data_IF_169996861242
#
_entry.id   IF_169996861242
#
_cell.length_a   1.000
_cell.length_b   1.000
_cell.length_c   1.000
_cell.angle_alpha   90.00
_cell.angle_beta   90.00
_cell.angle_gamma   90.00
#
_symmetry.space_group_name_H-M   'P 1'
#
loop_
_entity.id
_entity.type
_entity.pdbx_description
1 polymer ?
#
# COMPACT_ATOMS: atom_id res chain seq x y z
N UNK A 1 21.44 -12.28 20.70
CA UNK A 1 21.34 -13.09 19.86
C UNK A 1 19.86 -13.60 19.63
N UNK A 2 19.07 -13.11 18.71
CA UNK A 2 17.69 -13.54 17.82
C UNK A 2 17.55 -13.83 16.53
N UNK A 3 16.35 -14.02 16.42
CA UNK A 3 16.01 -13.96 14.80
C UNK A 3 14.72 -13.08 14.77
N UNK A 4 15.10 -12.44 13.72
CA UNK A 4 14.24 -11.46 13.35
C UNK A 4 13.64 -11.87 11.67
N UNK A 5 12.60 -12.17 11.90
CA UNK A 5 11.03 -12.91 10.14
C UNK A 5 11.24 -11.14 9.99
N UNK A 6 11.40 -11.36 8.48
CA UNK A 6 10.80 -10.26 7.79
C UNK A 6 9.82 -11.43 6.87
N UNK A 7 8.28 -11.08 6.78
CA UNK A 7 7.35 -11.55 6.33
C UNK A 7 6.67 -10.46 5.19
N UNK A 8 6.41 -11.17 4.38
CA UNK A 8 5.24 -10.03 3.18
C UNK A 8 4.35 -10.91 2.63
N UNK A 9 3.79 -10.22 1.57
CA UNK A 9 2.51 -11.12 1.14
C UNK A 9 2.54 -12.20 0.36
N UNK A 10 3.62 -12.83 -0.10
CA UNK A 10 3.84 -14.33 -0.04
C UNK A 10 3.40 -15.16 0.91
N UNK A 11 3.65 -14.74 2.04
CA UNK A 11 3.11 -15.24 3.17
C UNK A 11 1.79 -15.79 3.54
N UNK A 12 0.88 -14.61 3.18
CA UNK A 12 -0.59 -15.11 3.17
C UNK A 12 -0.80 -15.75 2.10
N UNK A 13 -0.18 -15.73 0.57
CA UNK A 13 -0.55 -16.18 -0.47
C UNK A 13 -0.73 -18.12 -0.43
N UNK A 14 1.09 -18.29 0.94
CA UNK A 14 1.25 -18.85 0.68
C UNK A 14 0.30 -20.23 1.48
N UNK A 15 -0.12 -19.18 3.07
CA UNK A 15 -1.19 -19.84 3.50
C UNK A 15 -2.62 -20.09 3.12
N UNK A 16 -2.71 -19.91 1.74
CA UNK A 16 -4.31 -20.00 1.05
C UNK A 16 -4.99 -18.23 0.83
N UNK A 17 -4.54 -16.90 1.84
CA UNK A 17 -5.54 -15.79 1.65
C UNK A 17 -4.97 -15.44 0.23
N UNK A 18 -6.01 -14.34 -0.39
CA UNK A 18 -6.06 -13.78 -1.10
C UNK A 18 -5.65 -11.90 -1.00
N UNK A 19 -4.58 -12.05 -0.92
CA UNK A 19 -4.09 -10.81 -0.46
C UNK A 19 -3.16 -9.50 -1.25
N UNK A 20 -3.57 -10.31 -2.63
CA UNK A 20 -2.83 -8.98 -3.85
C UNK A 20 -3.68 -7.97 -4.23
N UNK A 21 -3.23 -7.50 -4.57
CA UNK A 21 -4.32 -5.99 -4.69
C UNK A 21 -5.20 -6.46 -6.00
N UNK A 22 -4.71 -6.96 -6.79
CA UNK A 22 -5.46 -8.12 -8.21
C UNK A 22 -6.89 -8.27 -7.64
N UNK A 23 -6.95 -8.78 -6.26
CA UNK A 23 -7.66 -9.82 -5.38
C UNK A 23 -8.57 -8.97 -5.08
N UNK A 24 -7.69 -7.62 -4.42
CA UNK A 24 -8.99 -6.90 -3.98
C UNK A 24 -10.24 -6.08 -4.74
N UNK A 25 -9.25 -5.33 -6.35
CA UNK A 25 -10.06 -4.93 -7.26
C UNK A 25 -11.21 -5.80 -7.80
N UNK A 26 -10.88 -7.20 -7.96
CA UNK A 26 -11.39 -8.18 -8.29
C UNK A 26 -12.33 -8.54 -7.54
N UNK A 27 -12.66 -8.68 -5.96
CA UNK A 27 -13.45 -8.43 -5.39
C UNK A 27 -14.49 -7.06 -5.67
N UNK A 28 -14.17 -5.60 -5.45
CA UNK A 28 -14.69 -4.38 -5.53
C UNK A 28 -15.07 -4.56 -7.25
N UNK A 29 -14.80 -4.87 -7.98
CA UNK A 29 -15.37 -5.46 -9.22
C UNK A 29 -17.24 -6.12 -9.51
N UNK A 30 -16.26 -7.16 -8.49
CA UNK A 30 -18.05 -8.30 -8.18
C UNK A 30 -18.50 -7.86 -7.21
N UNK A 31 -18.44 -7.13 -6.24
CA UNK A 31 -19.25 -6.62 -4.95
C UNK A 31 -20.09 -4.98 -5.16
N UNK A 32 -19.63 -4.17 -6.09
CA UNK A 32 -20.09 -3.02 -6.10
C UNK A 32 -20.57 -2.74 -8.05
N UNK A 33 -21.68 -2.45 -8.69
CA UNK A 33 -21.95 -2.37 -9.72
C UNK A 33 -21.66 -0.93 -10.53
N UNK A 34 -21.20 -0.10 -9.44
CA UNK A 34 -20.89 1.46 -10.13
C UNK A 34 -19.36 1.31 -10.54
N UNK A 35 -18.34 0.24 -9.50
CA UNK A 35 -16.78 0.13 -9.49
C UNK A 35 -17.14 -0.93 -11.29
N UNK A 36 -17.72 -1.77 -11.33
CA UNK A 36 -17.78 -3.09 -12.43
C UNK A 36 -18.19 -2.07 -13.75
N UNK A 37 -19.32 -0.67 -13.48
CA UNK A 37 -19.46 0.20 -14.60
C UNK A 37 -18.63 0.63 -15.35
N UNK A 38 -17.52 1.53 -13.96
CA UNK A 38 -16.49 2.42 -14.63
C UNK A 38 -15.73 1.70 -15.13
N UNK A 39 -15.20 0.26 -14.29
CA UNK A 39 -14.38 -0.74 -15.48
C UNK A 39 -14.37 -0.88 -16.75
N UNK A 40 -15.77 -1.37 -16.73
CA UNK A 40 -15.84 -1.86 -18.10
C UNK A 40 -16.25 -0.83 -19.44
N UNK A 41 -16.24 0.61 -19.30
CA UNK A 41 -16.36 1.51 -20.24
C UNK A 41 -14.32 2.01 -20.46
N UNK A 42 -14.09 2.29 -22.03
CA UNK A 42 -12.98 2.51 -22.10
C UNK A 42 -13.06 4.37 -21.82
N UNK A 43 -12.29 4.95 -21.16
CA UNK A 43 -11.57 6.14 -21.12
C UNK A 43 -12.55 6.44 -22.01
N UNK A 44 -12.95 7.96 -21.70
CA UNK A 44 -13.19 8.78 -22.77
C UNK A 44 -14.42 8.34 -23.53
N UNK A 45 -15.26 7.45 -23.66
CA UNK A 45 -16.52 6.99 -24.17
C UNK A 45 -17.30 7.27 -24.09
N UNK A 46 -19.00 7.79 -24.58
CA UNK A 46 -19.91 8.17 -23.82
C UNK A 46 -20.74 7.87 -22.93
N UNK A 47 -20.73 6.63 -22.42
CA UNK A 47 -20.64 5.79 -21.40
C UNK A 47 -19.96 6.28 -20.15
N UNK A 48 -18.68 6.26 -20.30
CA UNK A 48 -17.64 6.95 -19.08
C UNK A 48 -18.31 7.68 -18.29
N UNK A 49 -18.71 8.58 -19.11
CA UNK A 49 -19.03 10.09 -18.18
C UNK A 49 -20.38 9.24 -17.54
N UNK A 50 -21.27 8.72 -17.77
CA UNK A 50 -22.17 8.44 -16.99
C UNK A 50 -21.99 7.47 -16.08
N UNK A 51 -21.14 6.63 -16.02
CA UNK A 51 -20.82 5.87 -15.16
C UNK A 51 -20.07 6.14 -13.90
N UNK A 52 -18.93 7.34 -14.76
CA UNK A 52 -18.22 7.85 -13.46
C UNK A 52 -18.89 8.93 -12.54
N UNK A 53 -19.84 9.34 -12.80
CA UNK A 53 -21.18 10.31 -12.38
C UNK A 53 -21.89 9.64 -11.22
N UNK A 54 -22.32 8.63 -11.47
CA UNK A 54 -22.65 7.66 -10.81
C UNK A 54 -22.42 6.89 -9.80
N UNK A 55 -20.80 6.57 -10.24
CA UNK A 55 -20.06 6.29 -9.02
C UNK A 55 -19.30 7.23 -8.15
N UNK A 56 -19.51 8.32 -8.46
CA UNK A 56 -18.79 9.52 -7.26
C UNK A 56 -20.29 9.45 -6.83
N UNK A 57 -21.00 9.95 -6.96
CA UNK A 57 -22.24 9.66 -5.85
C UNK A 57 -22.44 8.61 -4.95
N UNK A 58 -21.51 7.89 -5.01
CA UNK A 58 -22.08 6.55 -3.64
C UNK A 58 -20.44 6.92 -2.98
N UNK A 59 -20.79 7.08 -1.57
CA UNK A 59 -20.25 7.46 -0.50
C UNK A 59 -17.88 6.43 -0.94
N UNK A 60 -19.21 5.24 -1.05
CA UNK A 60 -17.79 4.36 -0.87
C UNK A 60 -16.78 4.33 -2.11
N UNK A 61 -17.33 5.10 -2.92
CA UNK A 61 -16.06 5.06 -4.24
C UNK A 61 -15.23 6.29 -3.74
N UNK A 62 -14.12 6.08 -3.60
CA UNK A 62 -13.18 7.22 -3.20
C UNK A 62 -12.63 7.92 -4.56
N UNK A 63 -11.66 9.16 -4.40
CA UNK A 63 -10.82 9.54 -5.35
C UNK A 63 -10.21 8.50 -6.16
N UNK A 64 -9.22 8.15 -5.34
CA UNK A 64 -8.45 6.97 -5.47
C UNK A 64 -8.75 5.76 -6.25
N UNK A 65 -9.78 5.38 -6.21
CA UNK A 65 -10.69 4.34 -6.96
C UNK A 65 -10.71 5.27 -8.52
N UNK A 66 -11.03 5.82 -8.84
CA UNK A 66 -11.22 6.35 -10.05
C UNK A 66 -9.59 6.67 -10.54
N UNK A 67 -8.81 7.31 -9.44
CA UNK A 67 -7.14 7.77 -10.15
C UNK A 67 -6.61 6.08 -10.41
N UNK A 68 -6.59 5.00 -9.35
CA UNK A 68 -6.20 3.79 -9.70
C UNK A 68 -6.70 3.01 -10.82
N UNK A 69 -8.07 3.18 -11.51
CA UNK A 69 -8.78 2.73 -12.60
C UNK A 69 -8.18 3.22 -13.55
N UNK A 70 -8.42 4.61 -13.76
CA UNK A 70 -7.00 5.47 -14.37
C UNK A 70 -6.03 5.02 -15.38
N UNK A 71 -5.36 5.06 -14.25
CA UNK A 71 -4.00 4.41 -14.47
C UNK A 71 -3.80 2.85 -14.77
N UNK A 72 -4.42 2.01 -14.39
CA UNK A 72 -4.73 0.59 -14.89
C UNK A 72 -4.58 0.52 -16.48
N UNK A 73 -3.42 0.21 -16.66
CA UNK A 73 -2.88 -0.60 -17.76
C UNK A 73 -3.96 -1.09 -18.77
N UNK A 74 -4.77 -2.03 -18.37
CA UNK A 74 -5.89 -2.59 -18.86
C UNK A 74 -7.35 -2.86 -18.12
N UNK A 75 -7.72 -1.69 -17.97
CA UNK A 75 -8.87 -1.94 -17.33
C UNK A 75 -10.05 -3.13 -17.52
N UNK A 76 -9.90 -3.85 -18.56
CA UNK A 76 -11.08 -4.56 -19.02
C UNK A 76 -10.62 -6.38 -18.45
N UNK A 77 -9.33 -6.33 -18.54
CA UNK A 77 -9.13 -7.58 -18.22
C UNK A 77 -7.95 -7.91 -16.94
N UNK A 78 -7.26 -6.80 -16.24
CA UNK A 78 -6.53 -7.10 -15.30
C UNK A 78 -6.52 -5.58 -14.54
N UNK A 79 -7.34 -5.52 -14.20
CA UNK A 79 -7.20 -4.06 -12.74
C UNK A 79 -5.77 -4.26 -11.87
N UNK A 80 -4.95 -4.09 -12.39
CA UNK A 80 -3.78 -3.86 -11.40
C UNK A 80 -2.75 -2.37 -11.76
N UNK A 81 -2.26 -2.18 -10.09
CA UNK A 81 -1.73 -1.17 -11.08
C UNK A 81 -0.83 -1.05 -9.42
N UNK A 82 0.49 -0.44 -9.32
CA UNK A 82 1.01 -0.94 -8.20
C UNK A 82 0.69 0.67 -6.81
N UNK A 83 -0.35 0.07 -6.06
CA UNK A 83 -0.65 1.17 -5.06
C UNK A 83 -0.13 2.63 -5.02
N UNK A 84 1.37 2.01 -4.27
CA UNK A 84 1.94 2.94 -3.82
C UNK A 84 3.05 3.41 -5.00
N UNK A 85 3.39 3.21 -5.81
CA UNK A 85 3.68 3.69 -6.94
C UNK A 85 3.41 4.89 -7.97
N UNK A 86 1.77 4.63 -7.95
CA UNK A 86 1.11 5.13 -8.17
C UNK A 86 0.42 6.42 -7.48
N UNK A 87 0.49 6.06 -6.34
CA UNK A 87 0.16 7.39 -5.50
C UNK A 87 1.60 8.39 -5.17
N UNK A 88 2.94 7.69 -4.95
CA UNK A 88 3.94 8.24 -5.33
C UNK A 88 4.02 9.32 -6.18
N UNK A 89 3.91 8.50 -7.75
CA UNK A 89 3.64 9.59 -9.38
C UNK A 89 2.48 10.30 -9.50
N UNK A 90 1.12 10.26 -8.66
CA UNK A 90 0.45 11.24 -8.62
C UNK A 90 1.05 12.54 -7.13
N UNK A 91 1.66 12.81 -6.72
CA UNK A 91 1.95 13.59 -5.76
C UNK A 91 3.05 13.92 -6.67
N UNK A 92 4.53 13.45 -6.95
CA UNK A 92 5.60 13.99 -7.44
C UNK A 92 5.23 14.35 -9.07
N UNK A 93 4.63 14.23 -9.72
CA UNK A 93 4.23 14.72 -10.90
C UNK A 93 3.78 15.81 -10.35
N UNK A 94 3.18 16.88 -9.72
CA UNK A 94 1.77 17.71 -9.06
C UNK A 94 0.32 17.66 -9.67
N UNK A 95 0.34 16.45 -9.88
CA UNK A 95 -1.19 16.16 -10.89
C UNK A 95 -1.98 16.77 -9.75
N UNK A 96 -2.48 16.44 -8.14
CA UNK A 96 -3.12 17.03 -7.16
C UNK A 96 -2.92 18.87 -7.65
N UNK A 97 -1.61 19.56 -7.51
CA UNK A 97 -1.65 20.83 -7.69
C UNK A 97 -2.51 21.43 -8.74
N UNK A 98 -2.73 20.68 -9.62
CA UNK A 98 -3.12 20.58 -10.68
C UNK A 98 -5.17 20.83 -10.39
N UNK A 99 -5.51 19.32 -9.96
CA UNK A 99 -6.57 19.10 -9.50
C UNK A 99 -7.16 20.54 -8.42
N UNK A 100 -6.27 21.14 -7.47
CA UNK A 100 -6.49 21.83 -6.61
C UNK A 100 -7.01 23.46 -7.58
N UNK A 101 -6.12 23.92 -8.49
CA UNK A 101 -5.97 24.54 -9.33
C UNK A 101 -7.61 24.62 -10.14
N UNK A 102 -7.68 23.83 -10.73
CA UNK A 102 -9.27 23.91 -11.44
C UNK A 102 -10.34 24.16 -10.32
N UNK A 103 -10.34 23.52 -9.43
CA UNK A 103 -11.39 23.53 -8.04
C UNK A 103 -11.45 24.98 -7.86
N UNK A 104 -10.49 25.99 -7.30
CA UNK A 104 -9.92 27.31 -7.43
C UNK A 104 -10.33 28.34 -8.44
N UNK A 105 -10.30 27.66 -9.48
CA UNK A 105 -10.46 28.77 -11.01
C UNK A 105 -12.17 28.40 -11.22
N UNK A 106 -12.71 27.04 -10.44
CA UNK A 106 -14.20 26.57 -10.98
C UNK A 106 -15.24 27.70 -9.46
N UNK A 107 -14.17 27.79 -7.97
CA UNK A 107 -15.09 28.70 -6.91
C UNK A 107 -15.04 30.13 -7.43
N UNK A 108 -13.42 31.04 -8.56
CA UNK A 108 -13.59 31.91 -9.32
C UNK A 108 -14.77 32.29 -10.49
N UNK A 109 -14.95 31.24 -10.49
CA UNK A 109 -15.49 31.55 -11.99
C UNK A 109 -16.62 31.12 -12.43
N UNK A 110 -17.40 30.33 -11.01
CA UNK A 110 -18.56 29.28 -11.32
C UNK A 110 -18.68 28.70 -12.63
N UNK A 111 -17.69 28.16 -13.45
CA UNK A 111 -17.71 27.61 -14.72
C UNK A 111 -16.50 26.70 -14.47
N UNK A 112 -16.76 25.44 -15.12
CA UNK A 112 -15.47 24.19 -15.17
C UNK A 112 -14.97 24.02 -16.35
N UNK A 113 -15.42 25.37 -17.31
CA UNK A 113 -14.57 24.94 -18.61
C UNK A 113 -14.73 24.36 -19.04
N UNK A 114 -14.31 23.48 -20.60
CA UNK A 114 -14.38 22.42 -21.12
C UNK A 114 -13.29 21.16 -20.17
N UNK A 115 -14.61 19.96 -19.83
CA UNK A 115 -14.04 18.87 -19.15
C UNK A 115 -13.22 17.97 -20.15
N UNK A 116 -12.25 18.24 -19.42
CA UNK A 116 -11.29 17.02 -19.13
C UNK A 116 -11.34 15.60 -18.56
N UNK A 117 -10.05 15.13 -18.74
CA UNK A 117 -9.95 13.64 -17.97
C UNK A 117 -9.94 14.08 -16.33
N UNK A 118 -9.29 15.21 -16.13
CA UNK A 118 -8.63 16.02 -15.02
C UNK A 118 -10.08 16.25 -14.01
N UNK A 119 -10.87 16.86 -14.76
CA UNK A 119 -12.73 17.17 -14.38
C UNK A 119 -13.09 16.29 -13.76
N UNK A 120 -12.75 15.12 -13.73
CA UNK A 120 -13.88 14.20 -13.09
C UNK A 120 -13.55 14.32 -11.45
N UNK A 121 -11.96 14.48 -11.29
CA UNK A 121 -11.13 14.69 -9.77
C UNK A 121 -11.75 15.54 -8.94
N UNK A 122 -11.61 16.76 -10.35
CA UNK A 122 -11.46 18.01 -9.52
C UNK A 122 -13.22 18.29 -8.98
N UNK A 123 -14.45 17.52 -9.87
CA UNK A 123 -15.41 17.62 -9.43
C UNK A 123 -16.27 16.95 -7.97
N UNK A 124 -15.65 15.96 -8.38
CA UNK A 124 -15.70 14.95 -7.35
C UNK A 124 -15.33 15.51 -5.64
N UNK A 125 -14.58 16.17 -6.39
CA UNK A 125 -13.48 16.71 -4.49
C UNK A 125 -14.29 17.85 -4.08
N UNK A 126 -14.49 19.03 -5.07
CA UNK A 126 -15.71 20.22 -4.52
C UNK A 126 -16.85 19.08 -4.53
N UNK A 127 -17.59 18.59 -5.21
CA UNK A 127 -18.95 17.69 -4.66
C UNK A 127 -19.02 17.84 -3.34
N UNK A 128 -17.78 16.66 -2.84
CA UNK A 128 -17.76 15.85 -1.87
C UNK A 128 -17.57 17.41 -0.62
N UNK A 129 -16.49 17.73 -0.55
CA UNK A 129 -16.50 18.72 0.55
C UNK A 129 -15.88 20.19 0.42
N UNK A 130 -16.20 21.22 -0.86
CA UNK A 130 -15.73 22.24 -1.11
C UNK A 130 -17.05 22.54 -1.57
N UNK A 131 -18.33 21.89 -2.24
CA UNK A 131 -19.51 22.55 -2.26
C UNK A 131 -20.45 22.84 -1.00
N UNK A 132 -20.57 24.33 -0.99
CA UNK A 132 -21.12 24.81 -0.04
C UNK A 132 -23.18 25.22 -0.58
N UNK A 133 -23.00 24.36 -1.48
CA UNK A 133 -24.58 24.80 -2.10
C UNK A 133 -24.98 26.44 -2.70
N UNK A 134 -23.84 27.15 -2.36
CA UNK A 134 -24.10 28.82 -2.90
C UNK A 134 -23.99 28.90 -4.29
N UNK A 135 -23.34 27.56 -5.03
CA UNK A 135 -23.12 27.64 -6.59
C UNK A 135 -24.81 27.96 -7.68
N UNK A 136 -26.18 27.63 -6.75
CA UNK A 136 -26.83 27.81 -7.42
C UNK A 136 -27.73 28.92 -6.90
N UNK A 137 -26.97 29.86 -5.79
CA UNK A 137 -27.92 31.18 -5.92
C UNK A 137 -26.60 32.45 -6.15
N UNK A 138 -25.89 31.57 -6.83
CA UNK A 138 -24.94 32.58 -7.73
C UNK A 138 -24.85 32.92 -9.00
N UNK A 139 -25.81 32.04 -9.32
CA UNK A 139 -26.15 31.79 -10.47
C UNK A 139 -27.15 33.17 -11.40
N UNK A 140 -26.67 34.02 -12.20
CA UNK A 140 -27.29 34.91 -12.41
C UNK A 140 -27.13 36.30 -11.31
N UNK A 141 -26.29 36.40 -10.90
CA UNK A 141 -25.65 37.75 -9.95
C UNK A 141 -24.62 37.94 -10.09
N UNK A 142 -24.61 39.15 -10.21
CA UNK A 142 -23.10 40.42 -10.40
C UNK A 142 -22.03 39.76 -9.40
N UNK A 143 -20.92 39.41 -9.48
CA UNK A 143 -19.74 38.88 -8.78
C UNK A 143 -18.96 39.87 -7.53
N UNK A 144 -19.36 40.64 -7.84
CA UNK A 144 -18.55 42.08 -6.58
C UNK A 144 -19.48 41.31 -5.18
N UNK A 145 -20.66 40.87 -5.69
CA UNK A 145 -21.18 40.94 -4.46
C UNK A 145 -20.60 39.58 -2.88
N UNK A 146 -20.15 38.71 -3.63
CA UNK A 146 -19.82 37.42 -3.20
C UNK A 146 -18.12 37.35 -2.81
N UNK A 147 -17.96 36.77 -1.71
CA UNK A 147 -16.13 36.43 -1.16
C UNK A 147 -15.75 35.66 -2.03
N UNK A 148 -14.80 35.72 -3.21
CA UNK A 148 -14.04 34.63 -3.55
C UNK A 148 -13.74 33.64 -2.16
N UNK A 149 -13.85 32.62 -2.55
CA UNK A 149 -13.50 31.41 -2.07
C UNK A 149 -12.40 30.62 -2.39
N UNK A 150 -11.60 30.61 -1.69
CA UNK A 150 -10.11 29.83 -2.00
C UNK A 150 -9.46 28.60 -1.12
N UNK A 151 -9.92 27.42 -1.40
CA UNK A 151 -9.70 26.34 -0.63
C UNK A 151 -7.59 26.32 -0.72
N UNK A 152 -7.42 25.78 0.61
CA UNK A 152 -6.16 26.32 0.64
C UNK A 152 -5.87 24.82 0.66
N UNK A 153 -4.39 24.65 0.51
CA UNK A 153 -3.52 23.15 -0.18
C UNK A 153 -3.87 22.61 1.26
N UNK A 154 -3.51 22.84 2.35
CA UNK A 154 -3.40 22.10 3.20
C UNK A 154 -4.29 21.64 3.38
N UNK A 155 -6.09 22.26 3.69
CA UNK A 155 -7.07 21.84 3.54
C UNK A 155 -7.46 20.75 2.38
N UNK A 156 -7.35 20.90 1.02
CA UNK A 156 -7.38 19.90 -0.09
C UNK A 156 -6.45 18.83 0.66
N UNK A 157 -5.17 19.28 1.16
CA UNK A 157 -4.49 17.89 1.24
C UNK A 157 -4.98 16.94 2.06
N UNK A 158 -5.73 17.25 3.06
CA UNK A 158 -6.76 16.54 4.51
C UNK A 158 -7.19 15.94 3.72
N UNK A 159 -8.52 16.41 2.98
CA UNK A 159 -9.26 15.66 2.08
C UNK A 159 -8.59 14.40 1.08
N UNK A 160 -7.70 14.71 0.84
CA UNK A 160 -7.36 13.62 0.03
C UNK A 160 -6.67 12.43 0.84
N UNK A 161 -6.40 12.98 1.57
CA UNK A 161 -5.83 11.71 2.69
C UNK A 161 -7.19 11.07 3.40
N UNK A 162 -8.14 12.09 3.83
CA UNK A 162 -9.09 11.05 4.25
C UNK A 162 -9.81 10.54 3.19
N UNK A 163 -9.32 10.57 1.99
CA UNK A 163 -10.20 9.79 0.47
C UNK A 163 -9.26 8.18 0.67
N UNK A 164 -8.06 8.82 1.21
CA UNK A 164 -7.34 7.51 0.66
C UNK A 164 -7.52 6.22 2.51
N UNK A 165 -7.78 6.83 3.05
CA UNK A 165 -8.59 6.09 4.96
C UNK A 165 -9.56 5.79 4.89
N UNK A 166 -10.84 6.02 3.54
CA UNK A 166 -11.88 5.57 2.95
C UNK A 166 -11.55 4.01 2.41
N UNK A 167 -10.40 4.23 1.52
CA UNK A 167 -10.17 3.16 0.60
C UNK A 167 -8.98 2.11 1.47
N UNK A 168 -8.97 2.55 2.09
CA UNK A 168 -7.86 1.45 3.08
C UNK A 168 -8.40 0.72 4.30
N UNK A 169 -9.80 1.67 4.73
CA UNK A 169 -11.01 0.87 5.57
C UNK A 169 -11.85 -0.26 4.63
N UNK A 170 -12.10 -0.09 2.97
CA UNK A 170 -12.49 -0.97 2.78
C UNK A 170 -11.52 -2.22 2.33
N UNK A 171 -10.29 -1.76 2.12
CA UNK A 171 -9.93 -2.84 1.94
C UNK A 171 -9.58 -3.63 3.13
N UNK A 172 -9.22 -3.32 4.54
CA UNK A 172 -9.60 -3.78 5.72
C UNK A 172 -10.48 -4.95 5.21
N UNK A 173 -11.69 -4.28 4.82
CA UNK A 173 -13.21 -5.25 4.98
C UNK A 173 -12.96 -6.57 4.11
N UNK A 174 -12.05 -5.94 2.80
CA UNK A 174 -12.23 -7.13 1.95
C UNK A 174 -11.07 -8.53 2.83
N UNK A 175 -9.94 -7.87 3.27
CA UNK A 175 -8.61 -8.55 3.72
C UNK A 175 -9.83 -9.41 4.95
N UNK A 176 -10.48 -9.11 6.20
CA UNK A 176 -11.06 -9.41 6.71
C UNK A 176 -12.58 -10.15 6.53
N UNK A 177 -12.91 -10.28 5.38
CA UNK A 177 -13.91 -11.05 4.54
C UNK A 177 -12.97 -12.91 4.16
N UNK A 178 -12.11 -12.58 3.81
CA UNK A 178 -11.31 -13.22 2.97
C UNK A 178 -10.37 -13.99 3.84
N UNK A 179 -10.07 -13.55 5.27
CA UNK A 179 -9.65 -14.48 6.70
C UNK A 179 -10.98 -15.50 7.38
N UNK A 180 -12.14 -14.41 6.98
CA UNK A 180 -13.46 -15.80 7.61
C UNK A 180 -13.97 -16.46 6.62
N UNK A 181 -13.66 -16.60 5.41
CA UNK A 181 -13.82 -17.25 4.69
C UNK A 181 -12.83 -19.45 4.53
N UNK A 182 -11.77 -18.66 5.21
CA UNK A 182 -10.56 -19.66 5.35
C UNK A 182 -9.63 -19.77 6.33
N UNK A 183 -10.52 -19.45 7.59
CA UNK A 183 -9.82 -18.78 9.00
C UNK A 183 -9.36 -19.92 9.91
N UNK A 184 -9.71 -21.15 9.60
CA UNK A 184 -8.84 -23.05 10.00
C UNK A 184 -8.42 -23.22 9.37
N UNK A 185 -8.21 -23.04 7.65
CA UNK A 185 -6.74 -23.44 7.27
C UNK A 185 -5.79 -22.38 7.16
N UNK A 186 -6.42 -21.55 7.42
CA UNK A 186 -5.28 -20.37 7.21
C UNK A 186 -4.68 -19.87 8.36
N UNK A 187 -4.58 -20.29 9.68
CA UNK A 187 -3.73 -19.98 11.00
C UNK A 187 -3.00 -21.55 10.93
N UNK A 188 -3.72 -22.47 10.63
CA UNK A 188 -3.20 -23.99 10.50
C UNK A 188 -1.49 -23.56 9.19
N UNK A 189 -2.16 -23.42 8.38
CA UNK A 189 -1.35 -22.79 7.44
C UNK A 189 -0.26 -22.38 7.36
N UNK A 190 -0.36 -21.35 8.48
CA UNK A 190 0.76 -20.28 8.95
C UNK A 190 1.81 -20.82 9.71
N UNK A 191 0.90 -21.20 10.94
CA UNK A 191 1.84 -22.26 11.62
C UNK A 191 2.79 -23.09 11.27
N UNK A 192 2.08 -23.98 10.09
CA UNK A 192 2.80 -25.18 9.55
C UNK A 192 3.94 -24.20 8.81
N UNK A 193 3.87 -23.38 7.90
CA UNK A 193 4.44 -22.64 7.44
C UNK A 193 5.85 -21.73 8.12
N UNK A 194 5.41 -21.22 8.92
CA UNK A 194 6.55 -20.40 9.96
C UNK A 194 7.64 -21.42 10.76
N UNK A 195 6.79 -22.68 11.42
CA UNK A 195 8.06 -23.86 11.68
C UNK A 195 8.57 -24.21 10.84
N UNK A 196 7.95 -24.53 9.15
CA UNK A 196 9.46 -24.50 8.44
C UNK A 196 10.37 -24.15 8.02
N UNK A 197 10.06 -22.54 8.37
CA UNK A 197 10.69 -21.46 8.16
C UNK A 197 11.83 -21.50 9.41
N UNK A 198 11.52 -21.34 9.84
CA UNK A 198 12.67 -21.90 11.83
C UNK A 198 13.35 -22.86 11.67
N UNK A 199 12.91 -24.16 10.93
CA UNK A 199 13.49 -25.37 11.07
C UNK A 199 14.78 -25.40 10.30
N UNK A 200 14.59 -24.28 9.02
CA UNK A 200 15.36 -24.17 7.75
C UNK A 200 16.44 -23.23 7.97
N UNK A 201 16.08 -22.21 8.70
CA UNK A 201 17.18 -21.19 8.93
C UNK A 201 18.16 -20.90 9.99
N UNK A 202 17.44 -20.59 11.23
CA UNK A 202 18.42 -20.83 12.84
C UNK A 202 16.92 -20.18 13.65
N UNK A 203 17.09 -21.19 14.74
CA UNK A 203 15.65 -20.89 15.83
C UNK A 203 16.77 -20.29 17.16
N UNK A 204 17.45 -19.12 17.12
CA UNK A 204 17.63 -18.12 18.05
C UNK A 204 17.04 -17.78 18.47
N UNK A 205 16.93 -17.48 20.17
CA UNK A 205 15.78 -16.63 21.04
C UNK A 205 16.24 -15.35 20.86
N UNK A 206 15.47 -14.30 21.62
CA UNK A 206 14.17 -14.04 21.07
C UNK A 206 13.72 -14.50 19.51
N UNK A 207 12.44 -14.88 19.06
CA UNK A 207 12.08 -13.97 17.74
C UNK A 207 11.07 -12.92 17.15
N UNK A 208 11.74 -12.20 16.66
CA UNK A 208 11.02 -11.15 16.13
C UNK A 208 10.27 -11.61 14.66
N UNK A 209 8.90 -10.60 14.50
CA UNK A 209 8.18 -11.29 13.43
C UNK A 209 7.91 -9.45 13.06
N UNK A 210 8.86 -9.06 11.80
CA UNK A 210 8.04 -7.25 11.47
C UNK A 210 7.61 -8.40 9.95
N UNK A 211 6.17 -7.58 9.65
CA UNK A 211 5.59 -8.21 8.94
C UNK A 211 4.60 -6.65 8.09
N UNK A 212 5.18 -7.12 6.57
CA UNK A 212 4.57 -6.09 5.64
C UNK A 212 3.00 -6.36 5.41
N UNK A 213 2.38 -7.47 6.04
CA UNK A 213 1.17 -7.88 5.48
C UNK A 213 0.27 -7.34 6.66
N UNK A 214 -1.19 -7.08 5.92
CA UNK A 214 -1.83 -6.33 7.14
C UNK A 214 -2.65 -7.52 7.94
N UNK A 215 -2.90 -8.73 8.18
CA UNK A 215 -3.31 -9.79 8.62
C UNK A 215 -2.41 -10.22 10.23
N UNK A 216 -3.79 -10.75 10.64
CA UNK A 216 -3.14 -11.24 12.32
C UNK A 216 -2.19 -11.99 11.70
N UNK A 217 -1.18 -12.39 12.71
CA UNK A 217 0.26 -13.78 12.96
C UNK A 217 0.04 -14.85 13.92
N UNK A 218 0.21 -15.50 14.43
CA UNK A 218 0.51 -16.61 15.24
C UNK A 218 1.65 -15.88 16.30
N UNK A 219 1.19 -15.87 17.47
CA UNK A 219 1.73 -14.91 18.46
C UNK A 219 3.16 -16.11 19.45
N UNK A 220 2.26 -17.64 19.33
CA UNK A 220 3.19 -18.59 19.53
C UNK A 220 3.66 -19.55 18.98
N UNK A 221 4.78 -20.14 18.90
CA UNK A 221 5.27 -21.33 17.90
C UNK A 221 5.71 -22.37 19.35
N UNK A 222 5.75 -23.51 19.52
CA UNK A 222 5.86 -25.01 19.88
C UNK A 222 6.07 -23.81 21.60
N UNK A 223 5.24 -23.34 21.99
CA UNK A 223 5.57 -22.43 23.71
C UNK A 223 6.59 -21.76 23.17
N UNK A 224 6.87 -20.95 22.27
CA UNK A 224 7.63 -20.10 22.85
C UNK A 224 7.26 -18.67 21.58
N UNK A 225 7.15 -17.28 23.31
CA UNK A 225 6.66 -16.35 22.84
C UNK A 225 6.83 -15.75 21.29
N UNK A 226 6.13 -15.16 20.71
CA UNK A 226 6.80 -14.16 19.09
C UNK A 226 6.28 -12.64 19.05
N UNK A 227 7.44 -12.15 19.20
CA UNK A 227 7.22 -10.83 19.20
C UNK A 227 7.06 -10.07 17.88
N UNK A 228 5.77 -10.02 17.50
CA UNK A 228 5.00 -9.33 15.99
C UNK A 228 4.75 -7.99 15.66
N UNK A 229 5.29 -7.59 15.18
CA UNK A 229 4.54 -5.80 14.45
C UNK A 229 4.67 -6.49 13.11
N UNK A 230 3.15 -5.69 12.75
CA UNK A 230 2.81 -5.24 11.30
C UNK A 230 3.64 -4.11 11.35
N UNK A 231 4.51 -3.42 9.94
CA UNK A 231 4.83 -2.14 9.44
C UNK A 231 4.16 -1.29 9.26
N UNK A 232 2.98 -1.47 7.90
CA UNK A 232 2.19 -0.69 7.39
C UNK A 232 0.69 -0.88 8.36
N UNK A 233 0.32 -0.97 9.67
CA UNK A 233 -0.64 -1.27 10.33
C UNK A 233 -1.27 -2.39 9.64
N UNK A 234 -2.23 -2.55 10.47
CA UNK A 234 -3.16 -3.92 10.37
C UNK A 234 -4.27 -3.56 10.33
N UNK A 235 -5.52 -4.68 9.59
CA UNK A 235 -6.91 -4.82 9.69
C UNK A 235 -7.47 -4.22 11.00
N UNK A 236 -6.88 -4.71 12.10
CA UNK A 236 -7.09 -4.26 13.21
C UNK A 236 -6.66 -2.41 13.44
N UNK A 237 -5.89 -1.88 13.55
CA UNK A 237 -5.63 -0.98 13.66
C UNK A 237 -5.23 -0.02 12.34
N UNK A 238 -6.20 -0.26 11.20
CA UNK A 238 -6.20 0.62 9.93
C UNK A 238 -4.91 -0.07 8.95
N UNK A 239 -5.28 -0.02 8.06
CA UNK A 239 -4.17 -0.20 6.85
C UNK A 239 -3.17 0.94 6.54
N UNK A 240 -2.03 1.49 6.19
CA UNK A 240 -1.39 2.18 6.41
C UNK A 240 -0.81 2.14 4.56
N UNK A 241 -1.76 2.57 3.37
CA UNK A 241 -1.18 2.88 2.22
C UNK A 241 -0.16 4.16 1.98
N UNK A 242 0.85 4.61 1.15
CA UNK A 242 1.38 5.44 1.19
C UNK A 242 2.92 5.25 0.51
N UNK A 243 3.66 6.68 0.64
CA UNK A 243 4.87 6.59 0.15
C UNK A 243 5.95 6.53 0.90
N UNK A 244 7.85 6.04 0.16
CA UNK A 244 8.65 5.95 1.51
C UNK A 244 8.70 7.75 1.32
N UNK A 245 9.42 8.26 2.31
CA UNK A 245 9.82 9.52 3.08
C UNK A 245 10.69 9.81 2.02
N UNK A 246 11.98 8.80 1.74
CA UNK A 246 12.79 8.89 0.43
C UNK A 246 12.45 9.76 -0.68
N UNK A 247 11.44 9.19 -1.13
CA UNK A 247 11.04 9.51 -2.40
C UNK A 247 10.12 10.65 -2.51
N UNK A 248 9.97 11.22 -1.30
CA UNK A 248 8.73 12.35 -1.38
C UNK A 248 9.52 13.36 -1.82
N UNK A 249 9.55 14.26 -2.58
CA UNK A 249 10.11 15.46 -2.33
C UNK A 249 9.06 16.63 -2.32
N UNK A 250 8.13 16.87 -2.07
CA UNK A 250 6.41 17.24 -1.85
C UNK A 250 6.62 17.46 -0.27
N UNK A 251 6.80 18.57 0.50
CA UNK A 251 6.78 18.35 1.84
C UNK A 251 5.66 18.86 2.32
N UNK A 252 4.57 19.19 1.42
CA UNK A 252 2.96 19.08 2.16
C UNK A 252 2.36 18.24 1.97
N UNK A 253 2.90 17.06 1.10
CA UNK A 253 2.64 16.00 1.33
C UNK A 253 2.82 14.73 2.09
N UNK A 254 3.96 15.35 3.31
CA UNK A 254 4.44 14.42 4.12
C UNK A 254 3.78 13.34 4.87
N UNK A 255 2.23 13.43 5.05
CA UNK A 255 1.41 12.82 5.90
C UNK A 255 0.71 11.61 4.39
N UNK A 256 0.91 11.67 3.39
CA UNK A 256 0.93 10.62 2.53
C UNK A 256 2.49 9.71 2.97
N UNK A 257 3.19 9.94 3.53
CA UNK A 257 4.53 9.16 3.99
C UNK A 257 3.92 8.13 4.79
N UNK A 258 4.73 6.67 4.73
CA UNK A 258 4.47 5.36 5.78
C UNK A 258 5.06 5.81 6.79
N UNK A 259 5.99 6.57 6.85
CA UNK A 259 6.93 7.13 8.26
C UNK A 259 6.02 7.83 9.30
N UNK A 260 5.66 8.80 8.53
CA UNK A 260 4.73 9.99 9.32
C UNK A 260 3.32 9.34 9.82
N UNK A 261 2.77 8.77 9.11
CA UNK A 261 1.17 7.71 9.43
C UNK A 261 1.43 6.87 10.80
N UNK A 262 2.96 6.00 10.71
CA UNK A 262 2.92 5.27 11.51
C UNK A 262 3.52 6.00 12.45
N UNK A 263 3.79 6.91 12.89
CA UNK A 263 3.58 8.25 14.13
C UNK A 263 2.30 8.14 14.36
N UNK A 264 1.33 8.60 13.89
CA UNK A 264 0.20 9.28 13.73
C UNK A 264 -0.68 8.04 14.06
N UNK A 265 -0.11 6.71 13.70
CA UNK A 265 -0.89 5.80 14.46
C UNK A 265 -0.21 5.17 15.45
N UNK A 266 0.49 5.83 16.28
CA UNK A 266 1.14 5.04 17.61
C UNK A 266 2.07 3.58 16.93
N UNK A 267 2.83 3.59 16.36
CA UNK A 267 3.21 2.31 15.76
C UNK A 267 4.67 2.66 15.82
N UNK A 268 4.87 1.73 17.28
CA UNK A 268 6.25 1.30 17.86
C UNK A 268 7.03 1.66 16.40
N UNK A 269 8.46 1.97 17.09
CA UNK A 269 9.79 1.93 15.78
C UNK A 269 10.60 0.19 15.88
N UNK A 270 11.05 -0.15 14.95
CA UNK A 270 11.35 -1.11 14.92
C UNK A 270 12.74 -1.53 16.26
N UNK A 271 13.53 -0.21 16.40
CA UNK A 271 14.38 -0.17 17.34
C UNK A 271 14.35 -0.51 18.67
N UNK A 272 12.43 -0.05 19.05
CA UNK A 272 11.62 -0.36 20.36
C UNK A 272 11.98 -1.78 20.91
N UNK A 273 11.74 -3.08 19.64
CA UNK A 273 11.17 -4.29 20.12
C UNK A 273 12.92 -5.04 19.74
N UNK A 274 13.65 -4.62 18.92
CA UNK A 274 14.55 -5.65 19.31
C UNK A 274 15.90 -4.98 20.43
N UNK A 275 16.25 -6.27 21.11
CA UNK A 275 16.81 -6.06 22.42
C UNK A 275 18.56 -6.05 22.22
N UNK A 276 18.54 -6.90 21.08
CA UNK A 276 19.84 -7.57 20.29
C UNK A 276 20.30 -6.97 19.42
N UNK A 277 21.91 -6.56 19.37
CA UNK A 277 22.17 -6.21 17.67
C UNK A 277 22.67 -7.15 16.80
N UNK A 278 22.81 -9.12 17.75
CA UNK A 278 23.51 -9.86 16.99
C UNK A 278 22.54 -10.98 16.34
N UNK A 279 21.49 -10.23 15.50
CA UNK A 279 20.36 -11.43 14.74
C UNK A 279 20.80 -11.76 13.95
N UNK A 280 19.94 -13.04 13.34
CA UNK A 280 19.71 -14.04 12.12
C UNK A 280 18.38 -12.91 11.36
N UNK A 281 18.70 -12.28 10.50
CA UNK A 281 17.62 -12.32 9.65
C UNK A 281 17.08 -13.31 8.45
N UNK A 282 15.55 -13.30 8.52
CA UNK A 282 14.96 -14.44 7.33
C UNK A 282 14.15 -13.51 7.31
N UNK A 283 13.99 -13.65 5.28
CA UNK A 283 12.90 -13.05 4.53
C UNK A 283 12.21 -13.88 4.24
N UNK A 284 10.80 -13.66 3.70
CA UNK A 284 10.22 -14.43 3.43
C UNK A 284 9.00 -13.60 2.75
N UNK A 285 8.57 -14.42 1.52
CA UNK A 285 7.19 -13.69 0.59
C UNK A 285 7.19 -11.83 0.32
N UNK A 286 8.52 -11.26 1.04
CA UNK A 286 8.29 -9.82 0.02
C UNK A 286 8.96 -9.57 -1.44
N UNK A 287 8.47 -8.66 -1.54
CA UNK A 287 8.38 -8.16 -2.81
C UNK A 287 9.18 -7.45 -3.11
N UNK A 288 10.45 -7.34 -1.94
CA UNK A 288 11.42 -6.49 -1.99
C UNK A 288 11.56 -5.24 -2.76
N UNK A 289 10.17 -4.48 -2.89
CA UNK A 289 10.03 -3.23 -3.81
C UNK A 289 10.84 -2.34 -3.21
N UNK A 290 10.53 -1.10 -3.83
CA UNK A 290 11.50 0.30 -3.63
C UNK A 290 11.13 1.20 -2.48
N UNK A 291 10.01 0.95 -2.69
CA UNK A 291 9.04 1.81 -1.55
C UNK A 291 8.69 1.50 -0.04
N UNK A 292 9.50 0.51 -0.01
CA UNK A 292 9.66 0.00 1.78
C UNK A 292 11.22 -0.13 1.54
N UNK A 293 11.99 0.21 1.12
CA UNK A 293 13.42 0.33 0.88
C UNK A 293 13.88 0.58 2.51
N UNK A 294 13.23 2.00 2.63
CA UNK A 294 13.45 2.48 4.00
C UNK A 294 13.91 1.73 5.09
N UNK A 295 12.74 0.80 5.21
CA UNK A 295 12.59 -0.17 6.27
C UNK A 295 13.36 -1.43 6.54
N UNK A 296 13.67 -1.89 4.76
CA UNK A 296 14.98 -2.32 4.55
C UNK A 296 15.99 -2.00 5.22
N UNK A 297 16.67 -0.77 4.85
CA UNK A 297 17.66 0.28 5.52
C UNK A 297 17.90 -0.04 6.89
N UNK A 298 16.80 0.36 8.13
CA UNK A 298 16.69 0.32 8.90
C UNK A 298 16.56 -1.24 9.88
N UNK A 299 15.80 -2.36 9.15
CA UNK A 299 16.25 -3.40 9.51
C UNK A 299 17.44 -4.34 9.70
N UNK A 300 17.88 -3.98 8.15
CA UNK A 300 19.36 -4.30 8.03
C UNK A 300 20.46 -3.66 8.37
N UNK A 301 20.24 -2.42 9.56
CA UNK A 301 21.33 -1.52 9.99
C UNK A 301 20.87 -2.32 11.37
N UNK A 302 20.63 -3.38 12.15
CA UNK A 302 20.60 -4.32 13.34
C UNK A 302 20.86 -5.58 12.70
N UNK A 303 21.41 -5.63 11.75
CA UNK A 303 22.26 -6.74 11.25
C UNK A 303 23.84 -6.53 11.36
N UNK A 304 23.88 -7.19 12.19
CA UNK A 304 25.62 -7.87 12.70
C UNK A 304 26.76 -8.46 10.95
N UNK A 305 27.40 -8.16 10.46
CA UNK A 305 28.16 -8.49 9.53
C UNK A 305 28.60 -10.14 10.15
N UNK A 306 28.43 -10.70 11.09
CA UNK A 306 28.87 -11.97 11.79
C UNK A 306 27.65 -13.10 11.44
N UNK A 307 26.50 -12.38 11.47
CA UNK A 307 25.34 -13.27 11.20
C UNK A 307 25.13 -13.71 9.63
N UNK A 308 23.93 -14.32 9.14
CA UNK A 308 23.84 -14.68 7.76
C UNK A 308 22.17 -14.10 7.97
N UNK A 309 22.07 -13.62 6.53
CA UNK A 309 20.53 -13.35 5.88
C UNK A 309 20.31 -14.27 5.13
N UNK A 310 18.86 -14.94 5.70
CA UNK A 310 18.33 -15.43 4.78
C UNK A 310 16.76 -14.98 3.76
N UNK A 311 17.31 -15.58 2.35
CA UNK A 311 15.91 -15.11 2.00
C UNK A 311 15.41 -16.73 1.51
N UNK A 312 14.09 -16.48 2.22
CA UNK A 312 13.62 -17.59 2.11
C UNK A 312 12.11 -17.49 0.93
N UNK A 313 12.13 -19.19 -0.26
CA UNK A 313 11.08 -19.03 -0.70
C UNK A 313 10.09 -20.26 -1.13
N UNK A 314 8.76 -20.34 -1.18
CA UNK A 314 8.55 -21.41 -1.96
C UNK A 314 7.61 -21.62 -3.09
N UNK A 315 7.72 -22.69 -3.90
CA UNK A 315 6.49 -22.23 -5.41
C UNK A 315 5.87 -22.37 -4.82
N UNK A 316 4.93 -21.04 -4.99
CA UNK A 316 3.27 -21.12 -5.14
C UNK A 316 3.43 -20.60 -6.62
N UNK A 317 1.28 -21.21 -6.74
CA UNK A 317 0.78 -20.90 -8.09
C UNK A 317 1.71 -21.57 -9.35
N UNK A 318 2.27 -22.61 -8.89
CA UNK A 318 3.30 -23.66 -10.19
C UNK A 318 3.93 -23.25 -10.94
N UNK A 319 4.84 -22.04 -10.19
CA UNK A 319 5.87 -21.80 -10.86
C UNK A 319 7.20 -21.89 -10.45
N UNK A 320 8.23 -22.53 -10.66
CA UNK A 320 9.88 -22.37 -9.69
C UNK A 320 10.18 -20.95 -9.98
N UNK A 321 10.40 -20.33 -8.87
CA UNK A 321 10.72 -18.83 -8.42
C UNK A 321 11.88 -18.29 -7.98
N UNK A 322 12.99 -19.54 -8.23
CA UNK A 322 14.34 -19.66 -7.81
C UNK A 322 15.02 -18.29 -8.40
N UNK A 323 14.87 -18.11 -10.03
CA UNK A 323 15.40 -16.98 -10.36
C UNK A 323 14.77 -15.79 -10.34
N UNK A 324 13.47 -15.47 -10.35
CA UNK A 324 12.45 -13.99 -9.89
C UNK A 324 13.06 -13.99 -8.48
N UNK A 325 13.47 -14.90 -7.92
CA UNK A 325 13.51 -14.18 -6.08
C UNK A 325 15.01 -14.41 -6.30
N UNK A 326 15.77 -14.52 -6.86
CA UNK A 326 17.68 -14.20 -6.93
C UNK A 326 17.90 -12.98 -7.64
N UNK A 327 16.93 -12.56 -8.54
CA UNK A 327 17.12 -11.60 -9.18
C UNK A 327 16.58 -10.02 -8.05
N UNK A 328 15.87 -10.62 -7.61
CA UNK A 328 15.12 -9.51 -6.74
C UNK A 328 15.87 -9.02 -5.56
N UNK A 329 16.70 -10.75 -4.61
CA UNK A 329 17.93 -10.44 -4.04
C UNK A 329 18.96 -9.39 -4.26
N UNK A 330 19.01 -9.89 -5.22
CA UNK A 330 20.27 -8.66 -6.14
C UNK A 330 20.56 -7.91 -6.04
N UNK A 331 18.98 -7.55 -6.44
CA UNK A 331 18.56 -5.75 -6.60
C UNK A 331 18.77 -5.01 -5.42
N UNK A 332 17.82 -5.71 -4.47
CA UNK A 332 17.96 -5.03 -2.96
C UNK A 332 19.07 -5.31 -2.26
N UNK A 333 20.34 -6.15 -2.54
CA UNK A 333 21.80 -6.40 -1.77
C UNK A 333 22.62 -5.53 -2.61
N UNK A 334 22.09 -5.24 -3.71
CA UNK A 334 22.92 -4.18 -4.81
C UNK A 334 22.39 -2.37 -4.20
N UNK A 335 21.47 -2.34 -3.64
CA UNK A 335 20.92 -1.20 -3.61
C UNK A 335 21.89 -1.09 -2.14
N UNK A 336 21.79 -1.20 -1.71
CA UNK A 336 21.96 -1.66 -0.23
C UNK A 336 24.04 -1.56 0.37
N UNK A 337 23.68 -2.77 -0.25
CA UNK A 337 25.88 -2.98 -0.13
C UNK A 337 26.43 -3.12 -1.43
N UNK A 338 26.42 -2.01 -2.19
CA UNK A 338 26.82 -2.23 -4.13
C UNK A 338 28.16 -3.07 -4.53
N UNK A 339 28.19 -3.80 -5.39
CA UNK A 339 28.49 -4.55 -5.96
C UNK A 339 29.07 -5.98 -5.28
N UNK A 340 28.09 -5.95 -3.83
CA UNK A 340 28.56 -7.22 -2.84
C UNK A 340 27.76 -8.17 -2.93
N UNK A 341 26.65 -8.43 -3.66
CA UNK A 341 26.18 -9.42 -4.02
C UNK A 341 26.67 -10.99 -4.00
N UNK A 342 27.36 -11.25 -5.06
CA UNK A 342 28.15 -12.51 -5.10
C UNK A 342 29.09 -12.72 -3.85
N UNK A 343 29.93 -11.72 -3.36
CA UNK A 343 30.81 -12.07 -2.53
C UNK A 343 29.83 -12.19 -1.32
N UNK A 344 29.08 -11.49 -0.74
CA UNK A 344 28.30 -11.88 0.06
C UNK A 344 27.60 -13.34 0.41
N UNK A 345 27.18 -13.74 -0.91
CA UNK A 345 27.18 -15.34 -1.52
C UNK A 345 27.77 -15.95 -1.02
N UNK A 346 28.60 -15.91 -1.40
CA UNK A 346 30.25 -16.95 -1.30
C UNK A 346 31.03 -16.88 -0.01
N UNK A 347 30.58 -15.74 0.97
CA UNK A 347 31.13 -16.06 2.02
C UNK A 347 30.08 -16.70 3.11
N UNK A 348 29.05 -16.87 2.51
CA UNK A 348 27.70 -17.50 3.56
C UNK A 348 26.58 -16.34 4.21
N UNK A 349 26.99 -15.33 3.85
CA UNK A 349 26.01 -14.44 5.00
C UNK A 349 25.41 -13.81 3.99
N UNK A 350 24.60 -14.44 2.94
CA UNK A 350 23.73 -14.08 1.80
C UNK A 350 23.37 -15.69 1.15
N UNK A 351 22.25 -16.44 1.86
CA UNK A 351 21.52 -17.34 1.79
C UNK A 351 20.37 -17.31 0.88
N UNK A 352 20.26 -18.08 0.04
CA UNK A 352 18.95 -18.11 -0.73
C UNK A 352 18.32 -19.49 -0.72
N UNK A 353 17.30 -19.88 0.25
CA UNK A 353 16.62 -20.87 0.38
C UNK A 353 15.06 -21.10 0.41
N UNK A 354 14.84 -22.51 -0.62
CA UNK A 354 13.61 -22.53 -0.69
C UNK A 354 13.01 -23.60 0.29
N UNK A 355 11.89 -23.41 0.73
CA UNK A 355 10.79 -23.75 1.75
C UNK A 355 9.66 -25.03 1.23
#
# INVERSE_FOLDING_TARGET
>A
MGTIFILGNGFDLQCGLKTKYSHFFSWCKKTYPWYKNVTLSKPYDFSFDTYVRNAIDQQEFTIWDLYFIMQSPNMNQDLWCDIEAEIDQSIQSGFWDMILDKINDFLDNDSWGNPDSDWYFAYMLYKRYFDDGSYLSRIGFPREFFKSKVVQNSEFIEKLLLELSKFEDRFSQYISKEIDEVKDSYYTNQTVLFEKLVNSTIREQPIYVFTFNYTPLIENIEGHAIKVQNLHGSILNHPIFGISAESNTKADYEGFTKSNRRIQNDIQPISTLIEEEDNTIVFYGTSLNEFDNDYYNNILSFFNNKKTIFFCYSDYEGGNRKSEVTSLVQKMINRIYPNSFYKLIEQGKVTIVKI
#
